data_IF_986480187041
#
_entry.id   IF_986480187041
#
_cell.length_a   1.000
_cell.length_b   1.000
_cell.length_c   1.000
_cell.angle_alpha   90.00
_cell.angle_beta   90.00
_cell.angle_gamma   90.00
#
_symmetry.space_group_name_H-M   'P 1'
#
loop_
_entity.id
_entity.type
_entity.pdbx_description
1 polymer ?
#
# COMPACT_ATOMS: atom_id res chain seq x y z
N UNK A 1 -1.34 -10.32 -11.94
CA UNK A 1 0.20 -11.07 -11.39
C UNK A 1 0.49 -9.97 -10.29
N UNK A 2 1.53 -11.13 -9.56
CA UNK A 2 2.02 -10.81 -8.30
C UNK A 2 2.83 -9.48 -8.26
N UNK A 3 2.62 -8.68 -7.44
CA UNK A 3 3.69 -8.10 -6.90
C UNK A 3 5.16 -7.97 -7.02
N UNK A 4 6.16 -7.50 -8.00
CA UNK A 4 7.58 -8.44 -7.73
C UNK A 4 8.40 -7.58 -6.70
N UNK A 5 9.31 -8.25 -6.26
CA UNK A 5 10.16 -8.02 -5.06
C UNK A 5 10.78 -6.64 -5.26
N UNK A 6 11.06 -6.17 -6.97
CA UNK A 6 11.75 -4.67 -6.53
C UNK A 6 10.15 -3.85 -6.29
N UNK A 7 9.50 -4.07 -6.76
CA UNK A 7 8.50 -3.18 -6.29
C UNK A 7 8.05 -3.02 -4.92
N UNK A 8 8.07 -4.31 -4.34
CA UNK A 8 8.37 -4.20 -2.59
C UNK A 8 9.14 -3.60 -2.00
N UNK A 9 9.96 -4.25 -2.24
CA UNK A 9 11.37 -3.23 -1.73
C UNK A 9 11.19 -1.75 -1.81
N UNK A 10 10.90 -0.69 -2.82
CA UNK A 10 10.53 0.10 -3.23
C UNK A 10 9.37 0.88 -2.41
N UNK A 11 8.37 0.10 -2.35
CA UNK A 11 7.27 0.47 -1.54
C UNK A 11 7.86 0.57 -0.01
N UNK A 12 8.55 -0.19 0.53
CA UNK A 12 9.22 -0.52 1.89
C UNK A 12 9.83 1.16 1.98
N UNK A 13 10.89 0.93 0.96
CA UNK A 13 11.75 2.18 1.03
C UNK A 13 11.16 3.67 1.22
N UNK A 14 10.24 3.79 0.44
CA UNK A 14 9.08 4.81 0.32
C UNK A 14 8.52 5.12 1.95
N UNK A 15 8.30 4.42 2.13
CA UNK A 15 7.22 4.16 3.45
C UNK A 15 8.48 4.44 4.50
N UNK A 16 9.38 4.21 4.64
CA UNK A 16 10.41 4.78 5.83
C UNK A 16 10.97 5.65 5.14
N UNK A 17 11.45 6.17 4.40
CA UNK A 17 11.85 7.94 3.94
C UNK A 17 10.61 8.48 4.49
N UNK A 18 9.31 8.28 4.07
CA UNK A 18 8.16 9.43 4.00
C UNK A 18 8.01 9.69 5.48
N UNK A 19 7.89 8.47 6.58
CA UNK A 19 7.06 8.60 7.81
C UNK A 19 6.09 7.99 7.05
N UNK A 20 5.49 7.42 6.85
CA UNK A 20 4.21 7.00 6.29
C UNK A 20 4.26 5.48 7.18
N UNK A 21 2.71 5.06 7.71
CA UNK A 21 2.54 3.90 8.07
C UNK A 21 3.10 2.77 7.20
N UNK A 22 2.39 1.22 7.96
CA UNK A 22 2.93 0.56 7.06
C UNK A 22 1.76 0.28 5.82
N UNK A 23 0.84 0.92 5.41
CA UNK A 23 0.16 0.59 4.36
C UNK A 23 0.04 1.89 3.32
N UNK A 24 1.29 2.80 3.77
CA UNK A 24 1.83 4.11 2.59
C UNK A 24 0.69 5.23 2.92
N UNK A 25 0.03 5.69 4.28
CA UNK A 25 -1.10 6.40 4.55
C UNK A 25 0.17 7.13 5.69
N UNK A 26 -0.47 8.46 5.90
CA UNK A 26 0.04 9.39 6.83
C UNK A 26 -0.06 8.72 7.81
N UNK A 27 1.02 9.27 9.10
CA UNK A 27 1.07 8.57 10.78
C UNK A 27 -0.10 9.33 10.99
N UNK A 28 -0.89 8.22 12.23
CA UNK A 28 -1.98 8.53 12.63
C UNK A 28 -3.80 8.42 11.63
N UNK A 29 -3.15 7.93 10.89
CA UNK A 29 -4.69 7.24 9.68
C UNK A 29 -5.38 6.28 10.60
N UNK A 30 -6.79 6.70 11.13
CA UNK A 30 -7.71 5.62 11.51
C UNK A 30 -8.15 5.22 10.56
N UNK A 31 -8.12 3.79 10.62
CA UNK A 31 -8.76 2.96 9.78
C UNK A 31 -10.35 2.68 10.45
N UNK A 32 -11.55 3.15 9.63
CA UNK A 32 -12.88 2.53 10.23
C UNK A 32 -13.12 0.54 9.72
N UNK A 33 -13.31 0.45 10.99
CA UNK A 33 -12.67 -1.46 10.75
C UNK A 33 -11.26 -2.04 11.25
N UNK A 34 -10.39 -1.08 11.58
CA UNK A 34 -8.95 -1.52 12.47
C UNK A 34 -8.01 -1.62 11.16
N UNK A 35 -8.58 -2.25 9.99
CA UNK A 35 -7.76 -2.67 8.97
C UNK A 35 -8.49 -2.45 7.93
N UNK A 36 -7.15 -1.48 6.56
CA UNK A 36 -7.93 -1.11 5.45
C UNK A 36 -8.10 -2.47 4.57
N UNK A 37 -7.44 -3.75 4.67
CA UNK A 37 -6.96 -4.76 3.81
C UNK A 37 -8.29 -5.50 3.54
N UNK A 38 -9.17 -5.12 5.23
CA UNK A 38 -10.35 -6.01 5.08
C UNK A 38 -11.51 -4.77 4.79
N UNK A 39 -12.06 -5.10 4.08
CA UNK A 39 -13.41 -4.86 3.65
C UNK A 39 -14.40 -5.66 3.94
N UNK A 40 -15.24 -5.86 4.89
CA UNK A 40 -16.24 -6.78 5.14
C UNK A 40 -17.44 -6.64 3.94
N UNK A 41 -17.75 -5.29 3.39
CA UNK A 41 -18.72 -5.17 2.65
C UNK A 41 -18.33 -5.79 1.00
N UNK A 42 -16.77 -6.23 1.06
CA UNK A 42 -16.68 -7.08 -0.34
C UNK A 42 -16.29 -8.85 0.39
N UNK A 43 -16.89 -9.92 -0.30
CA UNK A 43 -16.87 -11.01 -0.12
C UNK A 43 -16.16 -11.39 -1.07
N UNK A 44 -14.78 -11.42 -0.62
CA UNK A 44 -13.10 -11.43 -1.66
C UNK A 44 -12.00 -11.63 -0.33
N UNK A 45 -10.94 -12.36 -0.59
CA UNK A 45 -9.55 -12.53 -0.42
C UNK A 45 -9.24 -11.22 0.29
N UNK A 46 -8.24 -11.27 1.54
CA UNK A 46 -7.82 -9.89 2.13
C UNK A 46 -6.92 -9.04 0.80
N UNK A 47 -6.75 -7.88 0.66
CA UNK A 47 -6.36 -7.32 -0.50
C UNK A 47 -4.83 -7.65 0.15
N UNK A 48 -4.12 -8.20 -0.90
CA UNK A 48 -2.22 -7.82 -0.48
C UNK A 48 -2.25 -6.71 -0.13
N UNK A 49 -1.22 -6.24 0.68
CA UNK A 49 -0.65 -4.92 1.58
C UNK A 49 -0.41 -3.87 0.30
N UNK A 50 0.39 -4.43 -1.01
CA UNK A 50 1.56 -4.05 -1.61
C UNK A 50 0.57 -3.35 -2.67
N UNK A 51 -0.56 -4.10 -3.41
CA UNK A 51 -1.42 -4.07 -3.94
C UNK A 51 -2.63 -2.74 -3.60
N UNK A 52 -2.53 -2.68 -1.88
CA UNK A 52 -3.56 -1.87 -1.26
C UNK A 52 -2.47 -0.12 -1.88
N UNK A 53 -1.68 -0.18 -1.56
CA UNK A 53 -0.81 0.69 -1.60
C UNK A 53 -0.70 1.20 -3.05
N UNK A 54 -0.47 0.48 -3.97
CA UNK A 54 0.03 0.89 -5.34
C UNK A 54 -1.16 1.05 -5.94
N UNK A 55 -2.35 0.21 -5.08
CA UNK A 55 -3.87 1.28 -6.09
C UNK A 55 -4.28 2.90 -5.58
N UNK A 56 -3.61 3.06 -4.31
CA UNK A 56 -3.42 4.48 -4.07
C UNK A 56 -2.19 5.34 -4.71
N UNK A 57 -1.08 4.97 -4.80
CA UNK A 57 0.32 5.11 -5.02
C UNK A 57 0.51 4.39 -6.20
N UNK A 58 0.12 4.55 -7.70
CA UNK A 58 0.33 3.93 -9.21
C UNK A 58 1.64 4.64 -9.07
N UNK A 59 2.47 5.65 -8.59
CA UNK A 59 3.39 6.08 -9.00
C UNK A 59 4.21 5.34 -8.32
N UNK A 60 4.44 4.11 -7.57
CA UNK A 60 5.27 3.57 -7.28
C UNK A 60 5.34 2.69 -8.21
N UNK A 61 4.28 2.08 -8.68
CA UNK A 61 4.37 0.65 -9.54
C UNK A 61 5.97 1.45 -10.80
N UNK A 62 5.49 2.98 -11.23
CA UNK A 62 6.46 2.62 -12.67
C UNK A 62 7.47 3.99 -12.62
N UNK A 63 7.94 4.52 -11.34
CA UNK A 63 8.69 5.45 -11.22
C UNK A 63 9.54 5.64 -12.40
N UNK A 64 8.82 6.57 -13.34
CA UNK A 64 9.29 7.23 -14.57
C UNK A 64 9.19 8.58 -13.83
N UNK A 65 10.45 9.36 -13.05
CA UNK A 65 10.50 10.61 -12.71
C UNK A 65 10.06 11.14 -13.56
N UNK A 66 8.97 12.55 -13.98
CA UNK A 66 8.44 13.62 -14.94
C UNK A 66 9.29 15.47 -13.68
#
# INVERSE_FOLDING_TARGET
>A
MPIDQATKTRIDDWIQKTGRNQFGDPPGTVYAGGNPLFDERKPGPPTDRYEYILSRHPELKTEATA
#
